data_IF_815374352122
#
_entry.id   IF_815374352122
#
_cell.length_a   1.000
_cell.length_b   1.000
_cell.length_c   1.000
_cell.angle_alpha   90.00
_cell.angle_beta   90.00
_cell.angle_gamma   90.00
#
_symmetry.space_group_name_H-M   'P 1'
#
loop_
_entity.id
_entity.type
_entity.pdbx_description
1 polymer ?
#
# COMPACT_ATOMS: atom_id res chain seq x y z
N UNK A 1 7.14 -15.98 -22.50
CA UNK A 1 7.94 -14.64 -21.33
C UNK A 1 7.82 -14.99 -20.33
N UNK A 2 8.78 -15.23 -19.38
CA UNK A 2 9.12 -15.67 -17.70
C UNK A 2 8.56 -14.42 -17.10
N UNK A 3 8.70 -15.22 -15.68
CA UNK A 3 7.60 -14.05 -14.56
C UNK A 3 8.08 -12.86 -14.18
N UNK A 4 9.65 -12.79 -14.17
CA UNK A 4 9.98 -11.42 -13.59
C UNK A 4 10.44 -10.80 -14.92
N UNK A 5 10.06 -11.26 -16.30
CA UNK A 5 9.48 -10.00 -17.35
C UNK A 5 8.60 -9.16 -17.66
N UNK A 6 7.69 -10.26 -17.03
CA UNK A 6 6.31 -9.84 -16.97
C UNK A 6 6.06 -8.62 -16.10
N UNK A 7 6.85 -9.15 -15.25
CA UNK A 7 6.61 -7.84 -13.75
C UNK A 7 7.77 -7.04 -13.86
N UNK A 8 8.42 -6.60 -14.87
CA UNK A 8 9.86 -6.08 -15.54
C UNK A 8 10.34 -5.90 -14.14
N UNK A 9 10.92 -6.75 -13.00
CA UNK A 9 12.03 -7.14 -12.41
C UNK A 9 13.23 -7.86 -13.14
N UNK A 10 13.37 -7.97 -13.93
CA UNK A 10 14.37 -8.79 -14.55
C UNK A 10 15.70 -8.04 -15.33
N UNK A 11 16.89 -8.06 -14.72
CA UNK A 11 17.85 -7.94 -15.18
C UNK A 11 18.59 -8.94 -16.55
N UNK A 12 18.38 -8.28 -17.71
CA UNK A 12 18.39 -8.94 -18.66
C UNK A 12 19.97 -9.85 -19.01
N UNK A 13 20.73 -8.90 -18.97
CA UNK A 13 22.39 -9.31 -19.00
C UNK A 13 22.97 -10.58 -17.63
N UNK A 14 22.16 -10.18 -16.96
CA UNK A 14 22.27 -11.32 -15.62
C UNK A 14 21.90 -12.66 -15.20
N UNK A 15 20.22 -12.32 -16.07
CA UNK A 15 19.16 -13.43 -15.86
C UNK A 15 18.68 -13.44 -14.70
N UNK A 16 19.08 -12.58 -13.80
CA UNK A 16 18.50 -12.56 -12.16
C UNK A 16 16.82 -11.62 -12.37
N UNK A 17 16.75 -11.83 -11.29
CA UNK A 17 15.62 -10.79 -10.89
C UNK A 17 15.72 -9.30 -9.20
N UNK A 18 15.31 -8.23 -9.93
CA UNK A 18 15.58 -7.23 -8.48
C UNK A 18 14.33 -8.14 -7.55
N UNK A 19 14.89 -7.34 -6.69
CA UNK A 19 14.29 -7.65 -5.34
C UNK A 19 12.32 -6.76 -5.32
N UNK A 20 11.65 -7.31 -6.13
CA UNK A 20 10.42 -7.41 -6.26
C UNK A 20 9.33 -7.77 -5.87
N UNK A 21 8.56 -6.45 -5.18
CA UNK A 21 7.27 -7.17 -4.16
C UNK A 21 6.33 -6.89 -4.97
N UNK A 22 5.30 -7.02 -4.77
CA UNK A 22 4.17 -6.40 -5.66
C UNK A 22 2.61 -7.28 -4.91
N UNK A 23 2.08 -5.99 -4.13
CA UNK A 23 0.42 -6.39 -4.04
C UNK A 23 -0.67 -6.46 -4.91
N UNK A 24 -1.36 -7.63 -5.30
CA UNK A 24 -2.15 -7.96 -5.86
C UNK A 24 -3.66 -8.33 -4.92
N UNK A 25 -4.63 -7.33 -5.69
CA UNK A 25 -6.26 -7.90 -4.62
C UNK A 25 -6.83 -9.04 -5.16
N UNK A 26 -8.22 -9.40 -5.01
CA UNK A 26 -8.37 -10.42 -5.18
C UNK A 26 -9.13 -10.41 -6.69
N UNK A 27 -9.05 -9.20 -6.65
CA UNK A 27 -9.81 -8.89 -8.09
C UNK A 27 -8.88 -8.72 -9.68
N UNK A 28 -7.24 -9.09 -9.05
CA UNK A 28 -6.27 -8.99 -9.95
C UNK A 28 -5.66 -8.52 -10.19
N UNK A 29 -5.84 -6.74 -9.81
CA UNK A 29 -5.58 -5.81 -9.65
C UNK A 29 -4.17 -5.29 -8.90
N UNK A 30 -3.16 -5.10 -9.64
CA UNK A 30 -1.81 -4.58 -9.07
C UNK A 30 -2.19 -3.07 -8.06
N UNK A 31 -2.09 -3.31 -7.07
CA UNK A 31 -2.23 -1.79 -5.52
C UNK A 31 -0.98 -1.38 -5.45
N UNK A 32 -0.20 -1.98 -5.42
CA UNK A 32 1.26 -1.61 -4.75
C UNK A 32 2.53 -2.49 -5.38
N UNK A 33 3.32 -1.51 -5.46
CA UNK A 33 4.90 -2.30 -6.22
C UNK A 33 6.31 -1.83 -5.03
N UNK A 34 6.76 -2.44 -4.98
CA UNK A 34 8.51 -1.74 -4.14
C UNK A 34 9.58 -2.84 -5.17
N UNK A 35 10.67 -2.49 -5.55
CA UNK A 35 11.53 -2.70 -6.14
C UNK A 35 12.62 -2.74 -5.91
N UNK A 36 13.43 -3.22 -4.76
CA UNK A 36 14.59 -2.72 -4.53
C UNK A 36 15.86 -3.55 -5.42
N UNK A 37 17.28 -2.47 -5.69
CA UNK A 37 18.30 -3.19 -5.85
C UNK A 37 18.83 -4.52 -5.19
N UNK A 38 19.62 -5.51 -5.19
CA UNK A 38 19.94 -6.50 -4.92
C UNK A 38 20.62 -6.89 -3.32
N UNK A 39 21.25 -5.32 -3.37
CA UNK A 39 21.93 -4.67 -1.46
C UNK A 39 20.77 -4.55 -1.16
N UNK A 40 19.34 -4.07 -1.10
CA UNK A 40 18.97 -3.55 -0.02
C UNK A 40 17.86 -4.18 0.15
N UNK A 41 17.77 -4.39 1.70
CA UNK A 41 16.58 -5.34 1.73
C UNK A 41 14.97 -4.56 1.57
N UNK A 42 14.27 -5.58 1.89
CA UNK A 42 12.80 -4.90 2.38
C UNK A 42 11.98 -4.31 3.33
N UNK A 43 11.44 -3.63 4.00
CA UNK A 43 10.67 -3.91 5.42
C UNK A 43 9.72 -4.54 5.06
N UNK A 44 9.24 -5.63 6.15
CA UNK A 44 8.08 -6.39 6.49
C UNK A 44 7.20 -5.44 7.67
N UNK A 45 7.27 -4.23 8.26
CA UNK A 45 6.35 -3.38 8.28
C UNK A 45 5.91 -2.44 7.85
N UNK A 46 6.57 -1.71 6.67
CA UNK A 46 5.93 -1.20 5.51
C UNK A 46 5.24 -2.27 4.52
N UNK A 47 5.93 -3.78 4.38
CA UNK A 47 4.84 -4.14 3.47
C UNK A 47 3.43 -4.49 4.38
N UNK A 48 3.72 -4.95 5.79
CA UNK A 48 2.38 -4.89 6.72
C UNK A 48 1.75 -3.37 6.23
N UNK A 49 1.99 -2.85 6.64
CA UNK A 49 1.14 -1.28 6.45
C UNK A 49 0.70 -1.33 5.28
N UNK A 50 1.06 -1.32 4.35
CA UNK A 50 0.67 -1.36 2.91
C UNK A 50 0.05 -2.76 2.94
N UNK A 51 -0.41 -3.76 2.70
CA UNK A 51 -1.05 -5.29 3.09
C UNK A 51 -2.29 -4.79 3.42
N UNK A 52 -2.14 -3.96 4.68
CA UNK A 52 -3.58 -3.50 5.19
C UNK A 52 -3.70 -2.11 4.54
N UNK A 53 -3.79 -1.51 3.80
CA UNK A 53 -3.92 -0.60 3.09
C UNK A 53 -4.82 -1.51 2.24
N UNK A 54 -4.69 -2.96 1.48
CA UNK A 54 -4.62 -3.26 0.46
C UNK A 54 -6.11 -4.18 0.36
N UNK A 55 -5.63 -5.29 1.72
CA UNK A 55 -6.94 -6.03 2.31
C UNK A 55 -8.18 -6.02 2.49
N UNK A 56 -8.99 -5.93 2.07
CA UNK A 56 -10.23 -5.93 2.59
C UNK A 56 -10.60 -6.85 3.27
N UNK A 57 -10.94 -7.17 4.60
CA UNK A 57 -11.94 -8.77 5.24
C UNK A 57 -13.20 -8.20 4.02
N UNK A 58 -13.54 -9.43 3.70
CA UNK A 58 -15.26 -10.16 3.49
C UNK A 58 -15.84 -10.54 5.13
N UNK A 59 -16.89 -10.53 4.97
CA UNK A 59 -17.61 -11.07 6.14
C UNK A 59 -17.15 -12.46 7.03
N UNK A 60 -16.71 -13.63 6.00
CA UNK A 60 -17.05 -15.13 6.87
C UNK A 60 -15.22 -15.52 6.61
N UNK A 61 -14.42 -15.40 6.97
CA UNK A 61 -13.33 -16.17 7.63
C UNK A 61 -12.31 -15.54 9.36
N UNK A 62 -12.65 -15.90 10.31
CA UNK A 62 -11.73 -16.41 11.31
C UNK A 62 -10.10 -16.28 11.18
N UNK A 63 -9.67 -15.59 10.94
CA UNK A 63 -8.20 -15.63 11.15
C UNK A 63 -7.96 -14.20 11.79
N UNK A 64 -7.17 -14.37 13.18
CA UNK A 64 -7.00 -12.73 14.06
C UNK A 64 -5.56 -12.28 13.14
N UNK A 65 -5.64 -11.25 13.03
CA UNK A 65 -4.42 -10.50 12.69
C UNK A 65 -5.34 -9.29 13.06
N UNK A 66 -5.36 -8.79 14.51
CA UNK A 66 -5.84 -7.74 15.13
C UNK A 66 -5.15 -6.62 15.23
N UNK A 67 -4.21 -6.12 14.01
CA UNK A 67 -3.89 -4.71 14.30
C UNK A 67 -3.72 -4.42 12.30
N UNK A 68 -4.15 -3.19 12.55
CA UNK A 68 -4.50 -2.29 10.66
C UNK A 68 -5.39 -2.88 9.81
N UNK A 69 -6.33 -2.57 10.52
CA UNK A 69 -7.61 -2.49 9.42
C UNK A 69 -8.45 -0.85 9.45
N UNK A 70 -7.12 0.17 9.84
CA UNK A 70 -7.84 1.08 10.20
C UNK A 70 -7.59 2.18 8.94
N UNK A 71 -6.80 2.50 7.79
CA UNK A 71 -6.15 3.57 6.93
C UNK A 71 -8.03 3.17 5.89
N UNK A 72 -7.67 1.69 4.93
CA UNK A 72 -8.65 1.55 4.09
C UNK A 72 -10.44 1.76 5.11
N UNK A 73 -10.58 1.28 5.96
CA UNK A 73 -11.79 1.53 6.77
C UNK A 73 -12.22 2.59 7.01
N UNK A 74 -10.92 3.46 7.44
CA UNK A 74 -11.29 4.86 7.35
C UNK A 74 -11.67 5.84 6.24
N UNK A 75 -10.95 5.36 5.05
CA UNK A 75 -10.79 6.02 3.78
C UNK A 75 -12.22 5.69 2.84
N UNK A 76 -13.16 4.14 3.48
CA UNK A 76 -14.27 3.59 2.97
C UNK A 76 -15.49 4.30 4.24
N UNK A 77 -15.48 4.46 5.06
CA UNK A 77 -15.93 5.20 6.22
C UNK A 77 -15.77 7.04 5.73
N UNK A 78 -15.04 7.26 5.20
CA UNK A 78 -14.65 8.52 5.22
C UNK A 78 -14.21 8.77 2.94
N UNK A 79 -15.16 8.36 1.98
CA UNK A 79 -14.47 8.50 0.80
C UNK A 79 -13.85 9.98 0.31
N UNK A 80 -14.55 10.41 0.95
CA UNK A 80 -13.75 12.29 0.64
C UNK A 80 -12.61 12.37 1.43
N UNK A 81 -11.91 11.44 1.65
CA UNK A 81 -10.76 11.69 2.68
C UNK A 81 -9.20 10.48 2.03
N UNK A 82 -8.35 11.16 2.25
CA UNK A 82 -7.20 10.31 1.86
C UNK A 82 -6.14 10.52 3.13
N UNK A 83 -5.31 9.66 3.33
CA UNK A 83 -5.22 9.75 4.17
C UNK A 83 -3.42 9.52 3.88
N UNK A 84 -2.19 11.08 4.74
CA UNK A 84 -0.81 11.26 4.10
C UNK A 84 0.01 10.60 4.66
N UNK A 85 1.08 10.54 4.02
CA UNK A 85 2.39 10.04 4.68
C UNK A 85 2.56 9.77 5.76
N UNK A 86 2.55 8.30 6.03
CA UNK A 86 3.53 7.70 7.31
C UNK A 86 1.91 8.07 8.48
N UNK A 87 0.55 8.32 7.80
CA UNK A 87 -0.70 8.35 8.65
C UNK A 87 -0.98 6.99 9.65
N UNK A 88 -1.50 7.86 10.82
CA UNK A 88 -1.38 6.24 12.19
C UNK A 88 -2.72 6.85 12.50
N UNK A 89 -3.83 5.79 12.93
CA UNK A 89 -5.30 5.73 13.37
C UNK A 89 -5.30 7.14 14.19
N UNK A 90 -5.82 8.06 14.21
CA UNK A 90 -6.27 8.85 14.92
C UNK A 90 -5.49 10.34 14.95
N UNK A 91 -4.44 10.28 13.25
CA UNK A 91 -3.85 11.44 12.61
C UNK A 91 -4.76 12.10 12.21
N UNK A 92 -4.49 13.28 11.60
CA UNK A 92 -5.39 14.18 10.84
C UNK A 92 -5.10 13.06 9.29
N UNK A 93 -6.05 13.24 8.45
CA UNK A 93 -6.29 13.50 7.29
C UNK A 93 -6.89 14.53 6.45
N UNK A 94 -6.69 14.63 5.07
CA UNK A 94 -6.74 15.66 4.37
C UNK A 94 -7.94 14.96 2.89
N UNK A 95 -8.64 16.00 2.85
CA UNK A 95 -9.85 15.68 1.71
C UNK A 95 -8.95 16.37 0.05
N UNK A 96 -9.09 15.46 -0.88
CA UNK A 96 -8.31 15.49 -1.78
C UNK A 96 -8.85 16.52 -2.78
N UNK A 97 -9.48 17.77 -2.40
CA UNK A 97 -9.57 19.24 -3.09
C UNK A 97 -8.38 19.89 -2.89
N UNK A 98 -8.33 20.70 -3.79
CA UNK A 98 -7.43 22.01 -3.69
C UNK A 98 -7.50 22.99 -2.83
N UNK A 99 -8.92 23.47 -3.05
CA UNK A 99 -9.83 24.21 -1.73
C UNK A 99 -9.17 23.96 -0.02
N UNK A 100 -10.03 22.61 -0.02
CA UNK A 100 -9.99 21.78 1.03
C UNK A 100 -8.76 21.44 2.00
N UNK A 101 -7.99 21.16 1.19
CA UNK A 101 -6.66 20.60 1.20
C UNK A 101 -5.91 21.46 2.34
N UNK A 102 -6.03 22.57 2.06
CA UNK A 102 -5.51 23.88 2.32
C UNK A 102 -5.69 24.08 4.01
N UNK A 103 -7.15 23.15 4.14
CA UNK A 103 -6.76 23.26 6.38
C UNK A 103 -6.03 22.52 6.38
N UNK A 104 -5.71 20.76 5.91
CA UNK A 104 -4.57 20.42 5.89
C UNK A 104 -3.25 21.09 6.33
N UNK A 105 -2.92 21.72 5.64
CA UNK A 105 -1.89 22.46 4.83
C UNK A 105 -1.29 23.55 6.40
N UNK A 106 -2.48 24.60 6.59
CA UNK A 106 -2.28 25.50 7.36
C UNK A 106 -2.34 24.73 8.59
N UNK A 107 -2.03 23.75 9.28
CA UNK A 107 -1.85 22.73 10.32
C UNK A 107 -0.56 22.67 10.45
N UNK A 108 0.03 23.15 9.93
CA UNK A 108 1.57 22.53 10.24
C UNK A 108 2.37 23.78 9.80
#
# INVERSE_FOLDING_TARGET
MGISKSYDVLIPDQGIALRGLVLIDKEGVIQHSTINNLAIGRSVDETLRTRQIVFIPVPHRHFRCQYLKLFLQYVQENPDEVCPAGWKPGEKSMKPDPKLSKEYFAAF
#
